data_IF_478615598766
#
_entry.id   IF_478615598766
#
_cell.length_a   1.000
_cell.length_b   1.000
_cell.length_c   1.000
_cell.angle_alpha   90.00
_cell.angle_beta   90.00
_cell.angle_gamma   90.00
#
_symmetry.space_group_name_H-M   'P 1'
#
loop_
_entity.id
_entity.type
_entity.pdbx_description
1 polymer ?
#
# COMPACT_ATOMS: atom_id res chain seq x y z
N UNK A 1 23.19 -5.76 17.25
CA UNK A 1 21.49 -6.67 17.59
C UNK A 1 21.29 -6.38 15.80
N UNK A 2 20.80 -7.63 15.34
CA UNK A 2 19.95 -7.45 13.96
C UNK A 2 18.47 -7.60 13.90
N UNK A 3 17.45 -7.33 13.65
CA UNK A 3 16.23 -7.93 14.36
C UNK A 3 15.63 -8.00 12.58
N UNK A 4 14.80 -9.00 12.22
CA UNK A 4 13.91 -9.28 10.99
C UNK A 4 12.56 -8.91 11.43
N UNK A 5 11.83 -8.31 11.14
CA UNK A 5 10.45 -8.22 11.24
C UNK A 5 9.34 -8.17 9.40
N UNK A 6 8.71 -8.49 9.49
CA UNK A 6 7.58 -8.30 8.67
C UNK A 6 7.15 -7.01 9.34
N UNK A 7 6.64 -5.54 8.45
CA UNK A 7 5.77 -4.73 8.38
C UNK A 7 4.66 -5.14 7.49
N UNK A 8 2.97 -5.03 8.21
CA UNK A 8 1.94 -5.16 7.11
C UNK A 8 1.38 -3.55 7.63
N UNK A 9 0.92 -2.75 6.00
CA UNK A 9 0.20 -1.77 6.50
C UNK A 9 -0.90 -1.57 5.73
N UNK A 10 -2.02 -1.49 6.20
CA UNK A 10 -3.20 -1.14 5.42
C UNK A 10 -3.81 0.87 5.65
N UNK A 11 -4.28 1.13 5.13
CA UNK A 11 -4.68 2.57 5.41
C UNK A 11 -6.15 2.40 4.11
N UNK A 12 -6.99 3.34 4.70
CA UNK A 12 -8.20 3.84 3.48
C UNK A 12 -7.98 4.62 2.57
N UNK A 13 -7.94 4.74 1.12
CA UNK A 13 -8.13 6.02 0.34
C UNK A 13 -9.72 6.36 -0.27
N UNK A 14 -10.05 7.57 0.37
CA UNK A 14 -11.46 8.36 -0.23
C UNK A 14 -11.60 8.48 -1.01
N UNK A 15 -10.64 8.44 -1.93
CA UNK A 15 -11.13 8.82 -3.29
C UNK A 15 -10.93 7.11 -4.41
N UNK A 16 -10.19 6.12 -3.66
CA UNK A 16 -10.39 4.55 -4.61
C UNK A 16 -11.41 3.91 -4.15
N UNK A 17 -12.58 4.37 -3.68
CA UNK A 17 -14.02 3.56 -3.29
C UNK A 17 -14.46 3.64 -5.14
N UNK A 18 -15.74 2.81 -5.17
CA UNK A 18 -16.16 2.57 -6.37
C UNK A 18 -17.24 0.94 -5.77
N UNK A 19 -18.18 1.24 -6.92
CA UNK A 19 -19.59 0.52 -6.62
C UNK A 19 -18.92 -0.62 -7.59
N UNK A 20 -18.89 -1.92 -7.12
CA UNK A 20 -18.21 -3.42 -7.57
C UNK A 20 -19.76 -3.65 -8.52
N UNK A 21 -20.52 -3.47 -8.34
CA UNK A 21 -21.68 -3.62 -9.72
C UNK A 21 -21.44 -2.73 -10.90
N UNK A 22 -21.45 -1.39 -11.10
CA UNK A 22 -20.76 -0.73 -11.72
C UNK A 22 -19.84 -1.09 -12.87
N UNK A 23 -19.02 -1.58 -12.10
CA UNK A 23 -17.70 -2.15 -12.89
C UNK A 23 -17.94 -3.77 -12.95
N UNK A 24 -18.82 -4.49 -13.07
CA UNK A 24 -19.02 -6.31 -13.51
C UNK A 24 -18.54 -6.74 -12.44
N UNK A 25 -19.09 -6.44 -10.76
CA UNK A 25 -18.60 -7.20 -9.71
C UNK A 25 -16.97 -7.50 -9.52
N UNK A 26 -16.30 -6.41 -10.14
CA UNK A 26 -14.94 -5.47 -9.63
C UNK A 26 -14.83 -5.14 -8.16
N UNK A 27 -14.24 -6.14 -6.98
CA UNK A 27 -14.35 -6.28 -5.99
C UNK A 27 -12.92 -5.94 -5.19
N UNK A 28 -11.95 -6.21 -5.64
CA UNK A 28 -10.42 -5.99 -5.62
C UNK A 28 -9.73 -5.86 -6.82
N UNK A 29 -8.67 -4.93 -6.63
CA UNK A 29 -7.99 -4.95 -7.86
C UNK A 29 -6.15 -4.90 -7.55
N UNK A 30 -5.29 -5.29 -8.05
CA UNK A 30 -3.85 -4.99 -7.83
C UNK A 30 -3.69 -3.81 -9.07
N UNK A 31 -2.52 -2.97 -7.91
CA UNK A 31 -2.02 -1.64 -8.45
C UNK A 31 -1.00 -1.68 -7.90
N UNK A 32 0.20 -1.23 -8.80
CA UNK A 32 0.99 -0.56 -8.34
C UNK A 32 1.53 0.68 -7.59
N UNK A 33 2.08 0.12 -6.43
CA UNK A 33 2.21 1.25 -5.10
C UNK A 33 2.83 3.26 -5.67
N UNK A 34 2.96 2.55 -7.01
CA UNK A 34 3.63 4.09 -7.44
C UNK A 34 2.15 4.70 -8.28
N UNK A 35 1.07 4.53 -8.41
CA UNK A 35 -0.23 4.66 -9.37
C UNK A 35 -1.50 5.13 -8.01
N UNK A 36 -1.21 4.49 -6.84
CA UNK A 36 -2.16 5.34 -5.92
C UNK A 36 -1.47 5.97 -4.85
N UNK A 37 -2.12 6.85 -3.63
CA UNK A 37 -1.57 7.47 -2.97
C UNK A 37 -0.95 6.13 -1.92
N UNK A 38 0.35 6.67 -1.05
CA UNK A 38 0.50 5.57 0.17
C UNK A 38 0.97 6.83 1.07
N UNK A 39 1.12 6.15 2.44
CA UNK A 39 1.70 6.73 3.53
C UNK A 39 2.82 6.80 3.34
N UNK A 40 3.74 7.50 3.82
CA UNK A 40 5.49 7.72 3.92
C UNK A 40 5.42 7.18 5.34
N UNK A 41 6.48 5.76 5.19
CA UNK A 41 6.46 4.94 6.41
C UNK A 41 8.23 4.92 6.68
N UNK A 42 9.10 5.07 7.59
CA UNK A 42 10.09 5.64 7.81
C UNK A 42 10.36 5.14 9.03
N UNK A 43 11.62 3.78 9.09
CA UNK A 43 11.97 3.87 10.45
C UNK A 43 13.08 4.67 11.06
N UNK A 44 12.67 5.51 12.43
CA UNK A 44 13.58 6.48 12.75
C UNK A 44 14.85 5.50 13.67
N UNK A 45 14.87 4.48 14.25
CA UNK A 45 15.50 3.40 14.62
C UNK A 45 16.85 2.79 14.10
N UNK A 46 17.24 3.32 12.74
CA UNK A 46 17.68 2.45 11.83
C UNK A 46 19.48 3.28 11.80
N UNK A 47 20.13 2.65 11.57
CA UNK A 47 21.45 3.04 11.64
C UNK A 47 22.17 3.01 10.33
N UNK A 48 21.29 2.49 8.95
CA UNK A 48 21.31 3.23 7.61
C UNK A 48 20.35 3.81 7.42
N UNK A 49 20.71 4.70 6.01
CA UNK A 49 19.77 5.55 5.41
C UNK A 49 18.21 5.22 5.44
N UNK A 50 17.23 5.88 5.44
CA UNK A 50 15.67 6.31 5.49
C UNK A 50 15.67 5.10 3.57
N UNK A 51 15.66 3.97 3.99
CA UNK A 51 14.90 3.76 2.19
C UNK A 51 13.89 3.93 2.61
N UNK A 52 12.50 4.54 1.79
CA UNK A 52 11.21 4.12 2.13
C UNK A 52 11.10 3.16 1.85
N UNK A 53 9.86 2.14 2.62
CA UNK A 53 9.87 1.14 2.94
C UNK A 53 8.37 0.37 1.76
N UNK A 54 9.11 0.42 0.71
CA UNK A 54 8.29 0.06 -0.58
C UNK A 54 8.89 -0.18 -1.95
N UNK A 55 8.87 -0.82 -2.60
CA UNK A 55 9.78 -0.83 -3.82
C UNK A 55 8.99 -0.47 -4.91
N UNK A 56 9.26 0.34 -5.62
CA UNK A 56 8.69 0.94 -7.18
C UNK A 56 7.45 0.17 -7.79
N UNK A 57 7.37 -1.08 -7.53
CA UNK A 57 7.01 -2.16 -8.66
C UNK A 57 5.86 -3.15 -7.47
N UNK A 58 5.83 -2.91 -6.36
CA UNK A 58 4.90 -3.96 -5.04
C UNK A 58 3.54 -3.58 -5.74
N UNK A 59 2.63 -4.51 -6.14
CA UNK A 59 1.52 -5.11 -6.27
C UNK A 59 0.65 -5.14 -4.72
N UNK A 60 -0.32 -3.90 -4.98
CA UNK A 60 -1.24 -3.79 -3.49
C UNK A 60 -2.23 -3.79 -4.46
N UNK A 61 -3.00 -5.01 -3.24
CA UNK A 61 -4.60 -4.94 -3.00
C UNK A 61 -5.09 -3.78 -3.03
N UNK A 62 -5.81 -3.43 -3.78
CA UNK A 62 -6.78 -2.63 -3.42
C UNK A 62 -8.45 -2.88 -3.39
N UNK A 63 -9.38 -2.85 -2.24
CA UNK A 63 -10.84 -3.56 -2.46
C UNK A 63 -11.29 -2.14 -2.61
N UNK A 64 -12.74 -2.25 -2.98
CA UNK A 64 -13.47 -1.21 -3.66
C UNK A 64 -14.00 -0.18 -2.71
N UNK A 65 -13.61 -0.88 -1.34
CA UNK A 65 -14.39 0.06 -0.15
C UNK A 65 -13.08 1.37 0.07
N UNK A 66 -12.54 1.48 -0.08
CA UNK A 66 -11.21 2.36 0.16
C UNK A 66 -9.98 2.16 0.88
#
# INVERSE_FOLDING_TARGET
MKISGHLYIQWTDEFLNWNPEEYGGLDSLELPQNDIWRPDVALHNSFRTITGLGSSNLLLTVDSNG
#
